data_IF_989444126695
#
_entry.id   IF_989444126695
#
_cell.length_a   1.000
_cell.length_b   1.000
_cell.length_c   1.000
_cell.angle_alpha   90.00
_cell.angle_beta   90.00
_cell.angle_gamma   90.00
#
_symmetry.space_group_name_H-M   'P 1'
#
loop_
_entity.id
_entity.type
_entity.pdbx_description
1 polymer ?
#
# COMPACT_ATOMS: atom_id res chain seq x y z
N UNK A 1 -21.09 -31.38 -54.53
CA UNK A 1 -20.27 -30.79 -53.23
C UNK A 1 -20.00 -30.80 -52.56
N UNK A 2 -18.89 -30.90 -51.57
CA UNK A 2 -18.36 -30.61 -50.34
C UNK A 2 -19.50 -30.75 -49.16
N UNK A 3 -19.12 -31.07 -47.53
CA UNK A 3 -17.85 -31.88 -47.29
C UNK A 3 -18.45 -31.96 -45.62
N UNK A 4 -17.71 -33.04 -45.09
CA UNK A 4 -17.74 -33.52 -43.58
C UNK A 4 -17.56 -32.24 -42.78
N UNK A 5 -17.54 -32.47 -41.41
CA UNK A 5 -16.95 -31.37 -40.69
C UNK A 5 -17.63 -32.15 -39.45
N UNK A 6 -16.88 -32.89 -39.08
CA UNK A 6 -16.55 -33.61 -37.62
C UNK A 6 -16.36 -32.60 -36.56
N UNK A 7 -17.22 -32.46 -35.70
CA UNK A 7 -16.58 -31.07 -34.61
C UNK A 7 -15.87 -32.64 -33.63
N UNK A 8 -14.58 -32.45 -33.32
CA UNK A 8 -13.38 -32.70 -32.31
C UNK A 8 -13.47 -32.09 -30.95
N UNK A 9 -13.96 -32.53 -30.40
CA UNK A 9 -14.85 -32.67 -28.58
C UNK A 9 -13.35 -32.27 -28.26
N UNK A 10 -12.15 -31.39 -28.10
CA UNK A 10 -10.96 -31.36 -27.75
C UNK A 10 -11.49 -30.71 -26.04
N UNK A 11 -11.29 -31.79 -24.85
CA UNK A 11 -11.67 -31.68 -23.65
C UNK A 11 -9.88 -31.20 -23.32
N UNK A 12 -9.95 -30.22 -22.82
CA UNK A 12 -8.65 -29.28 -22.12
C UNK A 12 -8.49 -29.79 -20.42
N UNK A 13 -7.34 -30.74 -20.50
CA UNK A 13 -7.39 -31.37 -19.09
C UNK A 13 -6.83 -30.18 -19.27
N UNK A 14 -6.85 -29.28 -17.89
CA UNK A 14 -6.13 -28.16 -17.07
C UNK A 14 -5.64 -29.13 -15.89
N UNK A 15 -3.99 -29.11 -16.29
CA UNK A 15 -3.98 -29.81 -14.74
C UNK A 15 -3.54 -28.31 -13.91
N UNK A 16 -4.07 -28.47 -12.93
CA UNK A 16 -3.51 -27.12 -11.92
C UNK A 16 -2.24 -27.73 -10.97
N UNK A 17 -1.36 -26.77 -11.97
CA UNK A 17 0.18 -26.68 -11.01
C UNK A 17 -0.43 -25.70 -9.46
N UNK A 18 -0.82 -25.93 -8.59
CA UNK A 18 -0.37 -25.36 -7.27
C UNK A 18 0.09 -24.19 -7.40
N UNK A 19 0.13 -22.94 -8.17
CA UNK A 19 0.95 -21.68 -7.69
C UNK A 19 0.17 -21.17 -6.48
N UNK A 20 1.76 -20.81 -5.58
CA UNK A 20 0.74 -19.47 -4.46
C UNK A 20 0.48 -18.41 -5.14
N UNK A 21 -0.55 -18.24 -4.69
CA UNK A 21 -1.10 -17.10 -5.32
C UNK A 21 -0.86 -15.99 -4.54
N UNK A 22 0.16 -15.44 -5.46
CA UNK A 22 0.34 -14.03 -5.13
C UNK A 22 -0.55 -12.99 -5.80
N UNK A 23 -1.55 -12.46 -4.72
CA UNK A 23 -2.77 -10.92 -5.53
C UNK A 23 -1.68 -9.82 -5.50
N UNK A 24 -1.44 -8.86 -6.48
CA UNK A 24 -1.60 -7.53 -6.38
C UNK A 24 -2.70 -6.93 -7.10
N UNK A 25 -3.20 -6.09 -5.93
CA UNK A 25 -3.81 -5.31 -6.33
C UNK A 25 -3.39 -3.67 -6.34
N UNK A 26 -3.76 -2.98 -7.45
CA UNK A 26 -3.63 -1.51 -7.51
C UNK A 26 -4.49 -0.74 -7.52
N UNK A 27 -4.98 0.18 -6.54
CA UNK A 27 -6.54 0.71 -6.14
C UNK A 27 -5.98 2.44 -6.12
N UNK A 28 -6.98 3.26 -7.18
CA UNK A 28 -7.20 4.90 -6.82
C UNK A 28 -8.81 4.55 -6.35
N UNK A 29 -8.60 4.80 -5.60
CA UNK A 29 -10.57 5.02 -4.90
C UNK A 29 -10.41 6.17 -3.69
N UNK A 30 -11.77 6.64 -3.35
CA UNK A 30 -11.99 7.05 -2.43
C UNK A 30 -12.94 5.98 -1.58
N UNK A 31 -13.25 5.21 -1.79
CA UNK A 31 -13.29 4.07 -0.56
C UNK A 31 -12.32 3.22 0.04
N UNK A 32 -11.99 4.14 0.82
CA UNK A 32 -11.11 3.36 2.19
C UNK A 32 -10.89 2.49 2.59
N UNK A 33 -12.58 1.63 2.89
CA UNK A 33 -12.21 0.02 3.40
C UNK A 33 -11.75 -0.46 3.32
N UNK A 34 -11.22 -1.00 2.17
CA UNK A 34 -10.68 -2.21 1.72
C UNK A 34 -9.19 -1.95 2.47
N UNK A 35 -8.26 -0.35 3.15
CA UNK A 35 -7.35 -0.23 3.10
C UNK A 35 -7.18 0.35 5.00
N UNK A 36 -8.56 0.21 5.45
CA UNK A 36 -8.76 0.40 6.97
C UNK A 36 -8.35 -0.99 7.48
N UNK A 37 -8.26 -2.30 6.74
CA UNK A 37 -7.68 -3.32 7.29
C UNK A 37 -6.39 -3.59 7.52
N UNK A 38 -5.49 -2.52 6.80
CA UNK A 38 -4.83 -2.56 7.34
C UNK A 38 -3.73 -1.48 8.07
N UNK A 39 -4.69 -0.36 7.71
CA UNK A 39 -3.86 0.78 8.43
C UNK A 39 -5.49 1.39 9.17
N UNK A 40 -5.03 1.77 10.49
CA UNK A 40 -5.54 2.51 11.45
C UNK A 40 -5.96 4.05 11.26
N UNK A 41 -7.04 4.66 10.28
CA UNK A 41 -7.17 5.54 10.26
C UNK A 41 -8.26 6.49 11.11
N UNK A 42 -8.06 6.44 12.62
CA UNK A 42 -8.76 6.87 13.74
C UNK A 42 -8.32 8.40 14.07
N UNK A 43 -6.66 8.74 13.86
CA UNK A 43 -6.60 10.07 14.33
C UNK A 43 -6.76 10.65 13.17
N UNK A 44 -6.73 10.42 11.88
CA UNK A 44 -7.16 11.29 10.72
C UNK A 44 -7.66 10.31 9.22
N UNK A 45 -8.64 10.42 9.16
CA UNK A 45 -9.76 10.15 7.73
C UNK A 45 -9.07 10.82 6.56
N UNK A 46 -8.58 10.14 5.79
CA UNK A 46 -8.24 10.62 4.37
C UNK A 46 -9.39 10.99 3.69
N UNK A 47 -9.72 11.68 2.57
CA UNK A 47 -10.75 12.43 1.71
C UNK A 47 -10.52 11.15 0.25
N UNK A 48 -9.39 10.84 0.19
CA UNK A 48 -9.13 9.34 -0.94
C UNK A 48 -7.77 9.06 -0.63
N UNK A 49 -7.55 7.85 -1.30
CA UNK A 49 -6.42 6.64 -1.28
C UNK A 49 -5.94 6.09 -2.90
N UNK A 50 -4.32 6.89 -3.22
CA UNK A 50 -3.77 5.75 -4.49
C UNK A 50 -3.01 4.46 -3.57
N UNK A 51 -3.02 3.42 -3.53
CA UNK A 51 -2.13 2.52 -2.84
C UNK A 51 -2.15 1.21 -4.30
N UNK A 52 -0.77 0.22 -3.99
CA UNK A 52 -0.65 -0.75 -4.39
C UNK A 52 -0.73 -1.79 -3.15
N UNK A 53 -1.59 -2.55 -3.49
CA UNK A 53 -1.43 -3.70 -2.15
C UNK A 53 -0.87 -4.98 -3.27
N UNK A 54 0.44 -5.94 -2.54
CA UNK A 54 0.61 -7.05 -2.63
C UNK A 54 0.80 -8.14 -1.43
N UNK A 55 -0.20 -8.73 -1.45
CA UNK A 55 -0.64 -10.23 -0.78
C UNK A 55 -0.33 -11.79 -0.99
N UNK A 56 0.88 -12.16 -0.18
CA UNK A 56 1.25 -13.06 -0.49
C UNK A 56 0.44 -14.30 0.32
N UNK A 57 -0.07 -15.04 -0.24
CA UNK A 57 -1.35 -16.11 0.53
C UNK A 57 -0.54 -16.76 0.84
N UNK A 58 -0.32 -17.37 2.05
CA UNK A 58 0.66 -18.16 2.53
C UNK A 58 -0.74 -19.93 3.41
N UNK A 59 -1.97 -19.18 2.84
CA UNK A 59 -3.02 -19.79 3.98
C UNK A 59 -3.01 -21.55 3.19
N UNK A 60 -2.47 -21.78 2.30
CA UNK A 60 -2.85 -22.78 1.11
C UNK A 60 -1.67 -24.23 1.50
N UNK A 61 -1.18 -23.65 2.44
CA UNK A 61 0.01 -25.21 2.28
C UNK A 61 0.16 -26.07 3.62
N UNK A 62 0.46 -27.14 4.23
CA UNK A 62 0.72 -28.24 4.49
C UNK A 62 0.44 -27.51 5.89
N UNK A 63 1.03 -26.22 7.20
CA UNK A 63 1.40 -25.69 8.20
C UNK A 63 0.32 -24.11 7.19
N UNK A 64 -0.37 -23.77 7.36
CA UNK A 64 -1.17 -22.90 6.84
C UNK A 64 -0.81 -21.63 7.97
N UNK A 65 0.28 -20.40 7.59
CA UNK A 65 0.67 -19.60 8.08
C UNK A 65 -0.03 -18.44 7.61
N UNK A 66 0.02 -17.29 8.36
CA UNK A 66 -0.48 -15.49 8.11
C UNK A 66 0.15 -15.34 6.74
N UNK A 67 -1.08 -14.84 6.10
CA UNK A 67 -0.44 -14.25 5.28
C UNK A 67 0.42 -12.66 4.81
N UNK A 68 0.99 -12.27 4.51
CA UNK A 68 2.21 -11.61 4.00
C UNK A 68 1.56 -10.33 3.13
N UNK A 69 2.03 -9.03 3.35
CA UNK A 69 1.77 -8.27 2.69
C UNK A 69 2.77 -7.02 2.62
N UNK A 70 2.67 -6.30 1.02
CA UNK A 70 3.44 -5.57 1.12
C UNK A 70 2.34 -4.05 0.59
N UNK A 71 2.79 -3.23 1.05
CA UNK A 71 1.69 -1.38 1.16
C UNK A 71 2.49 -0.44 0.51
N UNK A 72 2.33 0.18 -0.54
CA UNK A 72 2.31 1.60 -1.27
C UNK A 72 1.21 2.19 -1.23
N UNK A 73 1.60 3.38 -0.79
CA UNK A 73 0.13 4.45 -0.59
C UNK A 73 0.48 5.80 -0.51
N UNK A 74 -0.32 5.98 -0.95
CA UNK A 74 -0.89 7.82 -0.86
C UNK A 74 -2.42 8.34 0.06
N UNK A 75 -2.25 8.58 0.71
CA UNK A 75 -3.30 9.30 1.45
C UNK A 75 -3.65 10.90 1.02
N UNK A 76 -4.76 11.17 0.96
CA UNK A 76 -4.72 12.62 0.44
C UNK A 76 -5.53 12.76 1.45
N UNK A 77 -5.56 14.54 2.20
CA UNK A 77 -6.47 15.02 3.25
C UNK A 77 -6.67 16.77 2.45
N UNK A 78 -7.69 17.24 3.12
CA UNK A 78 -8.00 18.60 3.10
C UNK A 78 -7.12 19.16 4.24
N UNK A 79 -6.78 20.71 3.89
CA UNK A 79 -5.89 21.45 4.63
C UNK A 79 -5.93 21.08 6.56
N UNK A 80 -7.26 21.54 6.50
CA UNK A 80 -8.10 21.01 7.97
C UNK A 80 -7.02 19.83 8.89
N UNK A 81 -7.48 18.82 8.20
CA UNK A 81 -7.03 17.30 8.32
C UNK A 81 -5.47 17.35 8.77
N UNK A 82 -4.94 17.60 7.58
CA UNK A 82 -3.44 17.87 7.57
C UNK A 82 -2.51 18.67 7.71
N UNK A 83 -3.23 19.58 8.79
CA UNK A 83 -2.50 20.65 9.44
C UNK A 83 -2.75 19.98 10.88
N UNK A 84 -3.59 19.13 11.28
CA UNK A 84 -3.54 18.17 12.61
C UNK A 84 -3.08 17.20 12.66
N UNK A 85 -2.64 16.40 11.43
CA UNK A 85 -1.80 15.60 10.90
C UNK A 85 -0.22 15.74 11.55
N UNK A 86 -0.09 16.98 10.55
CA UNK A 86 1.11 17.69 11.05
C UNK A 86 2.03 18.17 12.64
N UNK A 87 0.61 18.40 13.00
CA UNK A 87 0.98 19.12 14.88
C UNK A 87 1.19 17.53 15.77
N UNK A 88 0.12 16.78 15.49
CA UNK A 88 0.31 15.62 16.23
C UNK A 88 1.83 14.68 15.74
N UNK A 89 2.19 14.88 14.58
CA UNK A 89 3.34 14.54 13.91
C UNK A 89 4.19 14.84 14.80
N UNK A 90 4.56 16.29 14.94
CA UNK A 90 5.66 17.31 15.47
C UNK A 90 6.22 17.45 16.67
N UNK A 91 4.71 16.79 17.62
CA UNK A 91 4.64 17.56 18.68
C UNK A 91 5.18 16.26 19.78
N UNK A 92 6.09 14.75 19.34
CA UNK A 92 6.08 13.99 20.13
C UNK A 92 7.98 13.96 19.83
N UNK A 93 8.44 14.38 21.06
CA UNK A 93 10.08 14.13 21.27
C UNK A 93 10.41 12.19 20.73
N UNK A 94 10.09 12.03 19.32
CA UNK A 94 10.99 11.16 18.98
C UNK A 94 11.99 10.95 18.08
N UNK A 95 13.02 10.04 18.16
CA UNK A 95 14.31 10.12 17.59
C UNK A 95 14.03 9.90 16.08
N UNK A 96 15.02 10.80 15.26
CA UNK A 96 14.30 10.59 13.56
C UNK A 96 14.60 8.89 13.58
N UNK A 97 13.65 8.33 12.77
CA UNK A 97 13.59 7.30 12.10
C UNK A 97 14.60 6.78 10.92
N UNK A 98 15.27 7.72 10.60
CA UNK A 98 16.25 7.62 9.72
C UNK A 98 15.57 7.17 8.27
N UNK A 99 14.66 6.98 8.21
CA UNK A 99 13.72 6.94 6.57
C UNK A 99 14.47 8.12 5.49
N UNK A 100 14.63 6.94 4.51
CA UNK A 100 15.05 7.74 3.49
C UNK A 100 14.21 8.13 2.39
N UNK A 101 13.87 9.68 2.07
CA UNK A 101 12.49 9.61 0.72
C UNK A 101 12.36 8.75 -0.42
N UNK A 102 13.99 7.74 -0.87
CA UNK A 102 14.04 6.83 -1.75
C UNK A 102 12.96 5.45 -1.88
N UNK A 103 13.20 5.51 -0.44
CA UNK A 103 11.62 3.92 -0.02
C UNK A 103 10.30 4.43 0.11
N UNK A 104 10.60 5.59 -0.36
CA UNK A 104 8.99 6.29 -0.76
C UNK A 104 8.39 6.47 -2.61
N UNK A 105 9.74 6.29 -3.37
CA UNK A 105 10.17 6.50 -5.29
C UNK A 105 8.94 5.79 -5.78
N UNK A 106 7.62 5.11 -5.54
CA UNK A 106 6.88 4.06 -5.80
C UNK A 106 6.60 4.05 -7.26
N UNK A 107 7.61 2.93 -7.77
CA UNK A 107 7.02 3.12 -9.63
C UNK A 107 5.96 3.63 -10.29
N UNK A 108 4.70 3.59 -9.20
CA UNK A 108 3.20 4.21 -10.01
C UNK A 108 2.54 5.09 -9.58
N UNK A 109 3.81 5.94 -8.94
CA UNK A 109 3.56 7.39 -8.41
C UNK A 109 3.31 8.40 -9.59
N UNK A 110 2.47 9.25 -10.12
CA UNK A 110 2.53 10.24 -10.90
C UNK A 110 3.51 11.21 -10.46
N UNK A 111 4.17 11.97 -11.90
CA UNK A 111 5.57 12.57 -11.97
C UNK A 111 5.38 13.79 -11.15
N UNK A 112 3.92 14.29 -10.73
CA UNK A 112 3.96 15.51 -9.86
C UNK A 112 4.18 15.46 -8.29
N UNK A 113 3.87 14.19 -7.57
CA UNK A 113 4.12 13.39 -6.37
C UNK A 113 5.78 12.92 -6.46
N UNK A 114 6.07 12.73 -7.51
CA UNK A 114 7.89 12.21 -7.19
C UNK A 114 8.46 13.92 -7.43
N UNK A 115 8.40 14.50 -8.01
CA UNK A 115 9.07 16.41 -7.76
C UNK A 115 8.42 16.53 -6.83
N UNK A 116 7.66 16.69 -5.89
CA UNK A 116 7.36 16.79 -4.78
C UNK A 116 8.01 16.15 -3.65
N UNK A 117 8.54 14.78 -3.47
CA UNK A 117 9.18 13.73 -2.71
C UNK A 117 10.08 14.15 -3.25
N UNK A 118 10.98 14.51 -4.13
CA UNK A 118 12.46 14.88 -4.45
C UNK A 118 12.71 16.59 -4.09
N UNK A 119 11.73 17.02 -4.09
CA UNK A 119 11.65 18.33 -3.58
C UNK A 119 11.48 18.65 -1.59
N UNK A 120 11.48 17.65 -1.70
CA UNK A 120 11.04 17.77 0.40
C UNK A 120 12.28 17.39 1.29
N UNK A 121 12.47 17.81 2.82
CA UNK A 121 13.60 18.16 3.38
C UNK A 121 13.91 16.70 3.59
N UNK A 122 15.22 16.25 3.23
CA UNK A 122 16.08 15.13 4.13
C UNK A 122 16.07 14.44 5.51
N UNK A 123 15.88 15.78 6.15
CA UNK A 123 15.58 15.57 7.66
C UNK A 123 14.18 15.23 7.96
N UNK A 124 13.84 13.53 8.32
CA UNK A 124 12.76 13.33 8.43
C UNK A 124 12.35 13.08 10.01
N UNK A 125 11.67 14.27 10.72
CA UNK A 125 11.66 14.61 11.97
C UNK A 125 10.07 14.26 12.69
N UNK A 126 10.04 13.01 12.65
CA UNK A 126 8.15 12.67 13.80
C UNK A 126 8.05 10.87 13.49
N UNK A 127 6.95 11.08 14.18
CA UNK A 127 6.08 9.67 14.35
C UNK A 127 5.93 8.41 13.47
N UNK A 128 6.34 7.45 13.19
CA UNK A 128 5.72 6.29 12.17
C UNK A 128 4.84 5.88 13.03
N UNK A 129 4.10 5.65 13.96
CA UNK A 129 3.49 5.26 14.51
C UNK A 129 1.48 6.14 14.40
N UNK A 130 1.48 7.03 13.69
CA UNK A 130 0.33 7.90 13.41
C UNK A 130 -0.65 6.83 12.49
N UNK A 131 -0.51 5.99 11.68
CA UNK A 131 -1.48 5.65 10.93
C UNK A 131 -2.05 3.82 11.70
N UNK A 132 -1.42 3.77 12.41
CA UNK A 132 -1.55 2.29 12.96
C UNK A 132 -1.69 1.22 14.07
N UNK A 133 -1.36 0.09 14.03
CA UNK A 133 -1.72 -0.84 15.11
C UNK A 133 -1.24 -1.85 14.79
N UNK A 134 0.32 -1.69 15.71
CA UNK A 134 1.18 -2.34 16.50
C UNK A 134 2.01 -3.40 15.50
N UNK A 135 2.56 -3.37 14.28
CA UNK A 135 3.59 -4.09 13.58
C UNK A 135 4.50 -3.00 13.58
N UNK A 136 5.86 -3.52 12.83
CA UNK A 136 6.70 -2.25 13.20
C UNK A 136 7.54 -1.96 11.30
N UNK A 137 7.02 -2.40 10.99
CA UNK A 137 7.42 -2.53 9.40
C UNK A 137 6.51 -1.39 8.57
N UNK A 138 6.40 -0.74 9.34
CA UNK A 138 5.70 1.00 8.75
C UNK A 138 6.58 2.30 8.68
N UNK A 139 6.41 2.67 7.57
CA UNK A 139 7.32 4.11 6.95
C UNK A 139 6.45 5.18 6.65
N UNK A 140 6.14 6.22 6.93
CA UNK A 140 5.17 7.03 6.09
C UNK A 140 6.25 8.18 5.67
N UNK A 141 5.66 9.48 5.19
CA UNK A 141 6.36 10.61 4.44
C UNK A 141 5.29 11.55 4.52
N UNK A 142 5.74 12.80 4.84
CA UNK A 142 4.77 13.69 4.94
C UNK A 142 5.16 14.45 3.53
N UNK A 143 4.16 14.57 2.41
CA UNK A 143 4.07 16.15 1.25
C UNK A 143 2.74 17.36 1.65
N UNK A 144 2.93 17.89 0.82
CA UNK A 144 1.91 18.90 0.97
C UNK A 144 0.59 18.41 0.89
N UNK A 145 -0.24 17.92 1.97
CA UNK A 145 -1.75 17.61 2.01
C UNK A 145 -1.75 16.23 1.70
N UNK A 146 -0.56 15.74 1.67
CA UNK A 146 -0.57 13.81 1.27
C UNK A 146 0.15 13.66 2.67
N UNK A 147 -0.20 11.97 2.63
CA UNK A 147 0.84 10.95 3.24
C UNK A 147 1.26 9.70 2.67
N UNK A 148 2.27 9.82 2.14
CA UNK A 148 3.05 8.06 1.60
C UNK A 148 3.24 7.60 2.46
N UNK A 149 3.18 5.97 2.38
CA UNK A 149 2.79 4.99 3.31
C UNK A 149 3.56 3.85 2.63
N UNK A 150 4.45 3.25 3.57
CA UNK A 150 5.37 2.21 3.04
C UNK A 150 4.64 1.07 3.97
N UNK A 151 4.46 -0.30 4.25
CA UNK A 151 3.93 -0.94 5.27
C UNK A 151 4.03 -2.44 4.38
N UNK A 152 4.62 -3.08 5.14
CA UNK A 152 5.16 -4.71 4.80
C UNK A 152 4.44 -5.55 6.11
N UNK A 153 4.39 -6.90 5.76
CA UNK A 153 4.72 -7.85 6.82
C UNK A 153 5.72 -9.10 6.40
N UNK A 154 6.49 -9.57 7.28
CA UNK A 154 7.77 -10.27 6.39
C UNK A 154 7.19 -11.60 5.74
#
# INVERSE_FOLDING_TARGET
MKKLIAIAAATLLIASCNEKDNKTETVTSKDITKLKKQLNFKPAQPDSVQYKLTINNNSFGTVPGPSDYYLEAVLYYNDSIFKRIKEEYHNVDYNDPGFKKEAFDFKWLPESIKNELNSSPENYSGHPDLFYNHNRNTQLWLLKNKVLILSYTN
#
